data_IF_498971634427
#
_entry.id   IF_498971634427
#
_cell.length_a   1.000
_cell.length_b   1.000
_cell.length_c   1.000
_cell.angle_alpha   90.00
_cell.angle_beta   90.00
_cell.angle_gamma   90.00
#
_symmetry.space_group_name_H-M   'P 1'
#
loop_
_entity.id
_entity.type
_entity.pdbx_description
1 polymer ?
#
# COMPACT_ATOMS: atom_id res chain seq x y z
N UNK A 1 10.14 -10.19 4.99
CA UNK A 1 8.67 -10.12 4.79
C UNK A 1 8.67 -8.67 3.85
N UNK A 2 9.36 -7.74 4.48
CA UNK A 2 9.43 -6.42 3.92
C UNK A 2 9.11 -5.99 2.23
N UNK A 3 9.74 -7.08 1.81
CA UNK A 3 9.33 -7.02 -0.19
C UNK A 3 8.21 -7.06 -0.64
N UNK A 4 6.96 -7.61 0.10
CA UNK A 4 5.93 -8.23 0.06
C UNK A 4 4.72 -6.93 0.37
N UNK A 5 5.69 -6.79 1.60
CA UNK A 5 4.87 -4.58 1.86
C UNK A 5 5.34 -3.69 0.98
N UNK A 6 6.12 -3.97 0.51
CA UNK A 6 7.09 -3.16 -0.04
C UNK A 6 6.32 -2.57 -1.80
N UNK A 7 6.34 -4.67 -2.33
CA UNK A 7 5.88 -4.67 -3.56
C UNK A 7 4.14 -4.06 -3.44
N UNK A 8 3.38 -4.24 -2.80
CA UNK A 8 2.02 -4.20 -2.33
C UNK A 8 1.54 -2.59 -2.18
N UNK A 9 2.80 -1.81 -1.41
CA UNK A 9 2.96 -0.02 -1.33
C UNK A 9 3.34 0.27 -2.96
N UNK A 10 3.96 -0.16 -3.39
CA UNK A 10 4.20 0.49 -4.71
C UNK A 10 3.09 0.16 -5.74
N UNK A 11 2.46 -0.71 -5.57
CA UNK A 11 1.38 -1.23 -6.42
C UNK A 11 -0.10 -0.19 -6.21
N UNK A 12 0.18 -0.03 -4.55
CA UNK A 12 -1.02 0.92 -4.10
C UNK A 12 -0.32 2.59 -4.67
N UNK A 13 0.33 2.67 -4.45
CA UNK A 13 1.00 3.74 -5.30
C UNK A 13 0.87 3.95 -6.66
N UNK A 14 1.13 3.20 -7.44
CA UNK A 14 0.79 3.37 -8.77
C UNK A 14 -0.81 3.97 -9.43
N UNK A 15 -1.56 3.51 -8.48
CA UNK A 15 -3.08 3.90 -8.42
C UNK A 15 -3.29 5.58 -8.49
N UNK A 16 -2.06 5.48 -8.01
CA UNK A 16 -2.48 7.37 -7.91
C UNK A 16 -1.69 8.20 -8.56
N UNK A 17 -0.43 7.74 -9.26
CA UNK A 17 0.20 8.08 -10.14
C UNK A 17 -0.29 7.82 -11.79
N UNK A 18 -1.34 7.01 -12.02
CA UNK A 18 -1.85 6.89 -13.25
C UNK A 18 -3.48 7.83 -13.20
N UNK A 19 -3.51 7.91 -14.49
CA UNK A 19 -4.89 8.42 -14.61
C UNK A 19 -6.23 7.29 -14.29
N UNK A 20 -6.95 8.20 -13.74
CA UNK A 20 -8.28 7.57 -12.81
C UNK A 20 -8.94 6.17 -13.45
N UNK A 21 -8.80 6.45 -15.12
CA UNK A 21 -9.26 5.45 -15.97
C UNK A 21 -8.54 4.42 -16.30
N UNK A 22 -7.30 3.89 -15.88
CA UNK A 22 -6.84 2.61 -15.85
C UNK A 22 -6.04 2.47 -14.70
N UNK A 23 -6.96 2.32 -13.59
CA UNK A 23 -6.13 1.32 -12.07
C UNK A 23 -6.06 0.15 -12.46
N UNK A 24 -5.12 -0.65 -12.47
CA UNK A 24 -4.77 -2.18 -12.85
C UNK A 24 -5.25 -2.56 -11.34
N UNK A 25 -5.77 -4.00 -12.16
CA UNK A 25 -6.35 -4.85 -11.27
C UNK A 25 -5.68 -5.14 -9.98
N UNK A 26 -4.40 -5.33 -9.94
CA UNK A 26 -3.24 -5.38 -8.87
C UNK A 26 -3.16 -4.09 -7.93
N UNK A 27 -3.50 -2.84 -8.36
CA UNK A 27 -3.25 -1.90 -7.38
C UNK A 27 -4.48 -1.93 -6.12
N UNK A 28 -6.14 -2.42 -7.07
CA UNK A 28 -7.21 -2.81 -6.14
C UNK A 28 -7.06 -3.82 -5.45
N UNK A 29 -6.15 -4.76 -5.96
CA UNK A 29 -6.22 -6.24 -5.23
C UNK A 29 -5.44 -5.77 -4.14
N UNK A 30 -4.23 -4.66 -4.41
CA UNK A 30 -3.56 -4.64 -3.08
C UNK A 30 -3.91 -3.32 -1.98
N UNK A 31 -4.95 -2.59 -2.07
CA UNK A 31 -5.60 -2.27 -1.30
C UNK A 31 -6.14 -2.60 -0.55
N UNK A 32 -7.37 -4.26 -1.19
CA UNK A 32 -8.17 -5.00 -0.33
C UNK A 32 -7.04 -5.55 0.08
N UNK A 33 -5.95 -6.08 0.08
CA UNK A 33 -5.07 -6.76 1.00
C UNK A 33 -4.74 -5.79 2.39
N UNK A 34 -4.47 -4.68 2.06
CA UNK A 34 -3.67 -3.81 3.00
C UNK A 34 -5.48 -3.33 4.30
N UNK A 35 -6.51 -3.20 3.42
CA UNK A 35 -7.03 -3.07 4.17
C UNK A 35 -8.57 -4.44 4.86
N UNK A 36 -7.98 -5.74 4.32
CA UNK A 36 -8.13 -6.86 4.82
C UNK A 36 -7.90 -7.39 6.13
N UNK A 37 -8.91 -7.83 7.04
CA UNK A 37 -8.28 -8.15 8.42
C UNK A 37 -8.19 -9.69 8.28
N UNK A 38 -8.44 -10.10 7.21
CA UNK A 38 -8.09 -11.67 7.32
C UNK A 38 -6.59 -11.50 7.32
N UNK A 39 -5.85 -12.88 8.85
CA UNK A 39 -4.94 -13.23 9.23
C UNK A 39 -4.97 -14.36 8.66
N UNK A 40 -5.04 -14.81 7.56
CA UNK A 40 -5.27 -16.46 7.29
C UNK A 40 -3.97 -16.50 6.17
N UNK A 41 -2.75 -16.51 6.76
CA UNK A 41 -1.22 -17.03 6.36
C UNK A 41 -0.09 -15.79 6.68
N UNK A 42 0.68 -16.53 6.77
CA UNK A 42 1.93 -15.92 6.82
C UNK A 42 2.15 -14.35 6.00
N UNK A 43 1.70 -14.80 5.00
CA UNK A 43 1.62 -12.93 4.21
C UNK A 43 0.60 -12.31 3.73
N UNK A 44 -0.59 -12.27 4.99
CA UNK A 44 -1.65 -11.66 5.34
C UNK A 44 -0.82 -10.04 6.00
N UNK A 45 -1.45 -9.05 5.77
CA UNK A 45 -0.80 -7.87 5.76
C UNK A 45 -0.74 -7.73 7.84
N UNK A 46 -2.11 -8.64 7.87
CA UNK A 46 -1.84 -8.63 9.78
C UNK A 46 -0.78 -9.80 10.48
N UNK A 47 -0.34 -10.53 9.88
CA UNK A 47 1.02 -10.98 10.16
C UNK A 47 2.33 -10.87 9.79
N UNK A 48 2.35 -10.12 8.80
CA UNK A 48 3.39 -9.37 8.39
C UNK A 48 3.84 -7.77 9.03
N UNK A 49 2.50 -7.29 9.64
CA UNK A 49 2.93 -6.30 10.71
C UNK A 49 3.17 -6.78 11.84
N UNK A 50 2.36 -7.57 12.10
CA UNK A 50 2.99 -8.67 13.74
C UNK A 50 4.49 -8.94 13.97
N UNK A 51 5.16 -9.68 12.38
CA UNK A 51 6.74 -9.79 12.62
C UNK A 51 7.32 -8.59 12.37
N UNK A 52 7.29 -7.39 11.33
CA UNK A 52 7.69 -6.25 11.28
C UNK A 52 7.60 -5.22 12.31
N UNK A 53 6.67 -5.31 13.39
CA UNK A 53 6.48 -4.56 14.68
C UNK A 53 5.64 -3.50 14.39
N UNK A 54 5.10 -2.72 13.54
CA UNK A 54 4.25 -1.66 13.45
C UNK A 54 2.49 -2.22 13.53
N UNK A 55 1.83 -1.38 13.93
CA UNK A 55 0.88 -2.00 14.14
C UNK A 55 0.02 -1.57 12.74
N UNK A 56 -1.15 -2.38 12.38
CA UNK A 56 -1.65 -2.51 10.85
C UNK A 56 -2.40 -1.42 10.94
N UNK A 57 -3.32 -0.41 11.91
CA UNK A 57 -4.31 0.47 11.80
C UNK A 57 -3.32 1.85 11.81
N UNK A 58 -1.80 1.52 12.06
CA UNK A 58 -1.34 3.11 11.62
C UNK A 58 -0.95 2.63 10.28
N UNK A 59 -0.73 2.19 10.05
CA UNK A 59 -0.77 2.04 8.27
C UNK A 59 -1.35 2.08 7.56
N UNK A 60 -2.83 1.79 8.10
CA UNK A 60 -4.30 1.59 7.06
C UNK A 60 -5.08 3.49 7.38
N UNK A 61 -4.05 4.42 8.19
CA UNK A 61 -4.37 5.66 8.77
C UNK A 61 -3.75 6.39 7.39
N UNK A 62 -2.33 5.55 7.51
CA UNK A 62 -1.63 6.59 6.77
C UNK A 62 -1.83 5.99 5.19
N UNK A 63 -2.45 5.12 5.01
CA UNK A 63 -2.94 4.74 3.43
C UNK A 63 -4.28 5.80 3.02
N UNK A 64 -5.26 5.40 3.85
CA UNK A 64 -6.54 6.59 4.05
C UNK A 64 -6.07 7.94 3.84
N UNK A 65 -5.38 8.57 4.88
CA UNK A 65 -4.55 10.06 4.66
C UNK A 65 -3.65 9.88 2.77
N UNK A 66 -3.54 9.33 2.58
CA UNK A 66 -2.20 9.16 1.30
C UNK A 66 -3.58 9.76 0.27
N UNK A 67 -3.90 11.09 0.33
CA UNK A 67 -4.11 12.08 -1.36
C UNK A 67 -2.76 12.14 -1.43
N UNK A 68 -2.24 11.88 -3.14
CA UNK A 68 -1.19 12.76 -3.45
C UNK A 68 -1.30 14.33 -3.43
N UNK A 69 -1.21 14.62 -2.45
CA UNK A 69 -0.82 15.82 -2.13
C UNK A 69 -0.07 16.60 -3.04
N UNK A 70 -0.16 17.56 -4.36
CA UNK A 70 1.04 17.54 -5.50
C UNK A 70 2.25 18.44 -5.44
N UNK A 71 2.75 17.83 -4.12
CA UNK A 71 3.93 18.03 -3.63
C UNK A 71 5.10 17.36 -4.01
N UNK A 72 5.10 15.68 -4.36
CA UNK A 72 6.08 15.06 -4.81
C UNK A 72 6.37 14.86 -6.50
N UNK A 73 6.46 16.16 -7.23
CA UNK A 73 6.86 16.30 -7.98
C UNK A 73 8.88 16.36 -7.93
N UNK A 74 9.07 16.45 -6.96
CA UNK A 74 10.56 16.82 -6.55
C UNK A 74 11.63 15.73 -6.22
N UNK A 75 11.29 14.80 -7.01
CA UNK A 75 12.26 13.26 -6.77
C UNK A 75 12.52 12.33 -7.98
N UNK A 76 12.35 12.96 -8.84
CA UNK A 76 12.87 12.08 -10.21
C UNK A 76 13.17 13.46 -11.29
N UNK A 77 14.40 13.96 -10.99
CA UNK A 77 15.51 14.17 -11.55
C UNK A 77 16.32 14.57 -10.63
N UNK A 78 17.69 13.59 -10.75
CA UNK A 78 18.78 13.59 -10.43
C UNK A 78 19.54 12.43 -10.87
#
# INVERSE_FOLDING_TARGET
MCAVLEDAYLCFKRQFEIERRCIPRTAQEAEEWFFSDKSHGLFSFVSICTVLGPEPEFIRKGLKHWKPTSLDKRREKV
#
